data_IF_629116471640
#
_entry.id   IF_629116471640
#
_cell.length_a   1.000
_cell.length_b   1.000
_cell.length_c   1.000
_cell.angle_alpha   90.00
_cell.angle_beta   90.00
_cell.angle_gamma   90.00
#
_symmetry.space_group_name_H-M   'P 1'
#
loop_
_entity.id
_entity.type
_entity.pdbx_description
1 polymer ?
#
# COMPACT_ATOMS: atom_id res chain seq x y z
N UNK A 1 -2.13 18.16 -7.14
CA UNK A 1 -1.95 16.91 -7.19
C UNK A 1 -1.81 16.91 -8.69
N UNK A 2 -0.84 16.14 -9.47
CA UNK A 2 -0.96 15.69 -10.73
C UNK A 2 -2.57 15.62 -11.47
N UNK A 3 -3.15 16.48 -12.13
CA UNK A 3 -4.19 16.61 -12.90
C UNK A 3 -3.78 14.74 -13.73
N UNK A 4 -4.93 13.88 -13.46
CA UNK A 4 -5.03 12.57 -14.04
C UNK A 4 -5.79 12.67 -15.46
N UNK A 5 -5.59 12.23 -16.59
CA UNK A 5 -6.20 11.94 -17.41
C UNK A 5 -7.39 10.98 -17.20
N UNK A 6 -8.47 11.39 -17.80
CA UNK A 6 -9.43 10.20 -17.34
C UNK A 6 -9.76 9.59 -19.19
N UNK A 7 -9.86 8.23 -19.12
CA UNK A 7 -10.00 7.71 -20.52
C UNK A 7 -11.26 6.27 -20.06
N UNK A 8 -11.99 6.90 -20.83
CA UNK A 8 -13.30 5.96 -20.89
C UNK A 8 -12.96 4.74 -21.78
N UNK A 9 -13.68 3.52 -21.07
CA UNK A 9 -13.06 2.07 -21.70
C UNK A 9 -14.61 1.54 -22.05
N UNK A 10 -14.60 0.78 -22.50
CA UNK A 10 -15.80 -0.59 -23.01
C UNK A 10 -16.75 -0.92 -21.83
N UNK A 11 -17.49 -0.96 -21.73
CA UNK A 11 -18.66 -0.80 -20.94
C UNK A 11 -18.92 -0.05 -19.83
N UNK A 12 -19.02 0.95 -19.47
CA UNK A 12 -18.85 1.90 -18.97
C UNK A 12 -17.67 2.25 -17.92
N UNK A 13 -16.66 1.74 -18.10
CA UNK A 13 -15.44 1.63 -17.34
C UNK A 13 -14.51 2.81 -17.60
N UNK A 14 -14.24 3.50 -16.61
CA UNK A 14 -12.94 4.33 -16.55
C UNK A 14 -11.75 4.49 -16.11
N UNK A 15 -10.68 4.30 -16.49
CA UNK A 15 -9.14 4.71 -16.39
C UNK A 15 -8.49 6.21 -15.98
N UNK A 16 -8.51 6.76 -14.75
CA UNK A 16 -7.64 7.74 -14.43
C UNK A 16 -5.78 6.91 -14.67
N UNK A 17 -5.88 8.15 -15.28
CA UNK A 17 -3.87 7.73 -15.75
C UNK A 17 -3.06 8.77 -15.22
N UNK A 18 -2.01 8.55 -14.40
CA UNK A 18 -0.83 9.54 -14.82
C UNK A 18 -0.29 9.99 -15.87
N UNK A 19 -0.76 11.22 -16.34
CA UNK A 19 0.01 11.82 -17.92
C UNK A 19 1.46 11.72 -18.14
N UNK A 20 2.34 11.70 -16.53
CA UNK A 20 3.66 11.42 -16.78
C UNK A 20 4.22 10.50 -16.77
N UNK A 21 3.60 9.60 -17.00
CA UNK A 21 3.74 7.86 -17.08
C UNK A 21 4.99 7.82 -17.93
N UNK A 22 6.41 7.18 -17.60
CA UNK A 22 6.82 7.15 -18.85
C UNK A 22 7.24 5.97 -19.80
N UNK A 23 6.14 5.01 -19.25
CA UNK A 23 5.73 3.75 -20.32
C UNK A 23 4.20 4.02 -20.68
N UNK A 24 3.74 4.92 -21.45
CA UNK A 24 2.48 5.01 -21.39
C UNK A 24 2.08 4.14 -22.61
N UNK A 25 2.40 3.56 -23.49
CA UNK A 25 1.76 2.71 -24.45
C UNK A 25 1.48 0.91 -23.21
N UNK A 26 2.58 0.90 -22.75
CA UNK A 26 2.25 -0.66 -21.94
C UNK A 26 1.70 -0.08 -20.77
N UNK A 27 1.15 1.05 -20.13
CA UNK A 27 0.33 1.16 -19.53
C UNK A 27 -0.89 0.99 -19.97
N UNK A 28 -1.25 1.27 -21.35
CA UNK A 28 -2.44 1.52 -21.70
C UNK A 28 -3.25 0.28 -22.28
N UNK A 29 -1.68 -1.16 -22.81
CA UNK A 29 -1.68 -2.18 -23.02
C UNK A 29 -2.53 -2.88 -21.53
N UNK A 30 -1.49 -2.43 -20.21
CA UNK A 30 -1.88 -3.79 -19.12
C UNK A 30 -3.71 -3.18 -18.79
N UNK A 31 -3.86 -1.55 -18.99
CA UNK A 31 -5.58 -0.93 -18.84
C UNK A 31 -6.19 -2.08 -19.61
N UNK A 32 -5.94 -2.02 -20.82
CA UNK A 32 -6.99 -2.75 -21.70
C UNK A 32 -7.24 -4.38 -21.28
N UNK A 33 -5.85 -5.11 -21.05
CA UNK A 33 -6.06 -6.60 -20.69
C UNK A 33 -6.31 -6.50 -19.43
N UNK A 34 -6.90 -5.59 -18.42
CA UNK A 34 -6.85 -5.59 -16.94
C UNK A 34 -7.73 -6.93 -16.43
N UNK A 35 -8.29 -7.48 -17.33
CA UNK A 35 -8.94 -8.62 -16.72
C UNK A 35 -8.17 -9.61 -16.94
N UNK A 36 -7.50 -10.02 -17.79
CA UNK A 36 -6.51 -11.63 -18.40
C UNK A 36 -4.83 -10.86 -17.59
N UNK A 37 -4.74 -9.68 -17.47
CA UNK A 37 -3.19 -9.58 -17.33
C UNK A 37 -2.48 -10.06 -16.00
N UNK A 38 -3.53 -10.56 -14.99
CA UNK A 38 -3.01 -11.15 -14.33
C UNK A 38 -2.82 -12.96 -14.69
N UNK A 39 -2.86 -12.97 -15.15
CA UNK A 39 -2.79 -14.56 -16.45
C UNK A 39 -1.79 -14.93 -17.33
N UNK A 40 -1.44 -13.61 -17.50
CA UNK A 40 0.32 -13.72 -18.48
C UNK A 40 1.27 -14.50 -17.72
N UNK A 41 1.93 -14.81 -18.72
CA UNK A 41 3.24 -15.69 -18.48
C UNK A 41 3.92 -14.33 -17.42
N UNK A 42 4.54 -15.47 -16.88
CA UNK A 42 5.48 -14.61 -16.02
C UNK A 42 5.26 -13.38 -14.70
N UNK A 43 3.72 -13.59 -14.71
CA UNK A 43 3.13 -12.64 -13.53
C UNK A 43 3.09 -13.52 -12.25
N UNK A 44 3.92 -12.78 -11.45
CA UNK A 44 3.99 -13.14 -9.83
C UNK A 44 3.16 -12.56 -8.88
N UNK A 45 2.23 -13.74 -8.53
CA UNK A 45 1.24 -13.45 -7.48
C UNK A 45 1.70 -13.13 -6.43
N UNK A 46 1.39 -12.30 -5.48
CA UNK A 46 1.77 -12.00 -4.16
C UNK A 46 0.89 -11.91 -2.79
N UNK A 47 -0.50 -11.83 -3.79
CA UNK A 47 -1.51 -12.07 -2.56
C UNK A 47 -2.84 -12.50 -3.43
N UNK A 48 -3.74 -13.57 -3.04
CA UNK A 48 -5.24 -13.97 -3.76
C UNK A 48 -5.94 -13.80 -2.55
N UNK A 49 -6.72 -13.18 -2.06
CA UNK A 49 -7.66 -13.78 -1.04
C UNK A 49 -8.96 -13.04 -1.21
N UNK A 50 -10.22 -13.70 -1.33
CA UNK A 50 -11.78 -13.05 -1.61
C UNK A 50 -12.25 -11.34 -1.36
N UNK A 51 -11.05 -11.06 -1.36
CA UNK A 51 -11.23 -9.03 -0.71
C UNK A 51 -10.28 -8.56 -2.33
N UNK A 52 -8.68 -9.34 -2.52
CA UNK A 52 -8.16 -8.55 -3.62
C UNK A 52 -7.19 -9.31 -3.99
N UNK A 53 -6.71 -9.28 -5.26
CA UNK A 53 -5.70 -10.33 -5.85
C UNK A 53 -4.42 -9.08 -6.33
N UNK A 54 -3.30 -9.15 -5.78
CA UNK A 54 -1.96 -8.37 -5.80
C UNK A 54 -1.06 -9.25 -6.65
N UNK A 55 -0.60 -8.65 -7.92
CA UNK A 55 0.42 -9.74 -8.76
C UNK A 55 1.51 -8.15 -9.31
N UNK A 56 2.55 -8.91 -9.50
CA UNK A 56 3.85 -8.05 -10.24
C UNK A 56 3.75 -8.61 -12.14
N UNK A 57 2.97 -7.47 -12.54
CA UNK A 57 2.77 -8.30 -14.21
C UNK A 57 4.13 -7.39 -15.52
N UNK A 58 4.54 -8.18 -16.17
CA UNK A 58 5.51 -7.57 -16.62
C UNK A 58 4.68 -6.83 -17.88
N UNK A 59 5.66 -5.92 -18.39
CA UNK A 59 4.80 -5.55 -19.83
C UNK A 59 6.54 -4.29 -20.31
N UNK A 60 6.56 -4.77 -21.74
CA UNK A 60 7.48 -3.79 -21.80
C UNK A 60 8.92 -3.68 -21.26
N UNK A 61 9.11 -4.65 -20.95
CA UNK A 61 10.30 -4.83 -20.34
C UNK A 61 9.91 -3.81 -18.42
N UNK A 62 9.21 -3.95 -18.31
CA UNK A 62 8.89 -3.30 -17.26
C UNK A 62 7.49 -4.07 -16.09
N UNK A 63 8.23 -3.80 -14.99
CA UNK A 63 7.25 -4.20 -13.73
C UNK A 63 6.29 -3.80 -12.94
N UNK A 64 5.05 -3.69 -13.58
CA UNK A 64 3.86 -3.14 -12.83
C UNK A 64 3.68 -4.25 -12.13
N UNK A 65 3.21 -3.32 -10.41
CA UNK A 65 2.58 -4.01 -9.70
C UNK A 65 1.24 -4.08 -9.79
N UNK A 66 0.05 -4.75 -9.79
CA UNK A 66 -1.41 -4.69 -10.18
C UNK A 66 -2.21 -5.05 -8.79
N UNK A 67 -3.06 -4.36 -8.03
CA UNK A 67 -3.64 -4.44 -7.21
C UNK A 67 -5.25 -4.49 -7.63
N UNK A 68 -5.97 -5.59 -7.83
CA UNK A 68 -7.32 -6.02 -8.03
C UNK A 68 -8.27 -6.06 -6.84
N UNK A 69 -9.11 -5.15 -6.36
CA UNK A 69 -9.99 -5.00 -5.31
C UNK A 69 -11.53 -5.76 -6.12
N UNK A 70 -11.75 -6.79 -5.55
CA UNK A 70 -12.60 -7.58 -5.82
C UNK A 70 -13.87 -7.07 -5.61
N UNK A 71 -15.36 -7.49 -6.00
CA UNK A 71 -16.59 -7.26 -5.17
C UNK A 71 -17.00 -7.92 -4.43
N UNK A 72 -17.08 -7.32 -3.17
CA UNK A 72 -17.29 -7.77 -1.95
C UNK A 72 -19.51 -7.94 -1.98
N UNK A 73 -19.76 -8.93 -1.01
CA UNK A 73 -21.21 -9.02 -0.89
C UNK A 73 -21.77 -8.28 -0.82
N UNK A 74 -23.28 -7.51 -1.19
CA UNK A 74 -23.93 -6.60 -1.04
C UNK A 74 -23.99 -5.85 -0.18
N UNK A 75 -24.53 -6.67 1.01
CA UNK A 75 -24.51 -6.17 2.29
C UNK A 75 -23.00 -5.11 2.92
N UNK A 76 -22.01 -5.19 2.36
CA UNK A 76 -20.61 -4.64 2.86
C UNK A 76 -20.26 -3.65 1.84
N UNK A 77 -21.15 -3.02 0.43
CA UNK A 77 -21.46 -2.69 -0.27
C UNK A 77 -22.48 -1.22 -0.43
N UNK A 78 -23.16 -1.50 0.67
CA UNK A 78 -24.13 -0.85 0.23
C UNK A 78 -24.10 0.63 2.04
N UNK A 79 -23.08 0.16 2.91
CA UNK A 79 -22.57 0.98 3.56
C UNK A 79 -20.71 1.85 3.51
N UNK A 80 -20.52 1.16 1.81
CA UNK A 80 -19.58 2.02 1.28
C UNK A 80 -20.09 2.63 -0.21
N UNK A 81 -21.07 2.10 -0.75
CA UNK A 81 -21.48 3.34 -1.94
C UNK A 81 -21.20 4.44 -2.07
N UNK A 82 -21.41 5.40 -0.75
CA UNK A 82 -21.07 6.53 -0.73
C UNK A 82 -19.52 7.07 -0.73
N UNK A 83 -18.83 5.91 0.05
CA UNK A 83 -17.35 5.79 -0.19
C UNK A 83 -16.21 5.83 -1.23
N UNK A 84 -14.97 6.78 -1.59
CA UNK A 84 -15.02 6.62 -2.84
C UNK A 84 -14.17 5.44 -2.66
N UNK A 85 -13.72 4.96 -3.80
CA UNK A 85 -13.20 4.00 -4.47
C UNK A 85 -12.24 3.74 -3.65
N UNK A 86 -11.43 2.54 -3.02
CA UNK A 86 -9.95 2.24 -2.38
C UNK A 86 -8.77 2.47 -3.13
N UNK A 87 -9.34 2.03 -4.44
CA UNK A 87 -8.05 2.23 -5.82
C UNK A 87 -8.08 3.47 -5.79
N UNK A 88 -9.21 4.31 -6.03
CA UNK A 88 -8.48 6.05 -6.08
C UNK A 88 -8.58 6.60 -4.55
N UNK A 89 -8.86 6.32 -3.51
CA UNK A 89 -7.97 6.53 -1.85
C UNK A 89 -6.54 6.47 -1.71
N UNK A 90 -6.06 4.77 -2.38
CA UNK A 90 -4.41 4.27 -2.35
C UNK A 90 -3.69 5.10 -3.55
N UNK A 91 -4.25 5.32 -4.41
CA UNK A 91 -3.68 6.62 -5.70
C UNK A 91 -3.16 7.19 -4.98
N UNK A 92 -4.47 8.41 -4.41
CA UNK A 92 -3.96 9.87 -4.19
C UNK A 92 -3.08 9.77 -2.53
N UNK A 93 -3.30 8.87 -2.03
CA UNK A 93 -2.73 8.39 -0.52
C UNK A 93 -1.68 8.43 -1.29
N UNK A 94 -1.21 7.62 -2.26
CA UNK A 94 0.86 7.34 -2.49
C UNK A 94 1.01 8.88 -3.37
N UNK A 95 0.47 9.68 -4.03
CA UNK A 95 0.89 11.16 -4.78
C UNK A 95 1.17 12.03 -3.42
N UNK A 96 0.22 12.01 -2.21
CA UNK A 96 0.12 12.70 -1.20
C UNK A 96 1.33 12.59 -0.46
N UNK A 97 1.81 11.24 -0.03
CA UNK A 97 2.95 10.82 0.69
C UNK A 97 4.23 11.12 -0.01
N UNK A 98 4.12 10.75 -1.29
CA UNK A 98 5.65 11.21 -2.10
C UNK A 98 6.09 12.16 -2.25
N UNK A 99 4.31 13.55 -2.39
CA UNK A 99 5.12 15.18 -2.31
C UNK A 99 5.19 15.40 -1.20
N UNK A 100 5.17 14.55 0.20
CA UNK A 100 5.49 14.87 1.35
C UNK A 100 7.02 14.41 1.94
N UNK A 101 7.50 13.41 0.91
CA UNK A 101 9.16 13.01 0.71
C UNK A 101 8.89 11.74 1.68
N UNK A 102 7.61 11.12 1.64
CA UNK A 102 7.88 9.77 2.13
C UNK A 102 7.95 8.59 1.37
N UNK A 103 8.71 7.31 1.29
CA UNK A 103 8.97 6.67 0.11
C UNK A 103 7.90 5.74 0.13
N UNK A 104 7.44 5.56 -0.98
CA UNK A 104 6.30 4.85 -1.74
C UNK A 104 6.48 4.48 -2.71
N UNK A 105 5.42 3.37 -3.43
CA UNK A 105 5.44 3.49 -4.89
C UNK A 105 5.04 4.53 -5.43
N UNK A 106 5.17 4.52 -7.05
CA UNK A 106 4.59 5.58 -7.88
C UNK A 106 3.47 4.99 -8.54
N UNK A 107 2.18 5.83 -8.67
CA UNK A 107 1.25 5.25 -9.18
C UNK A 107 0.98 5.58 -10.11
N UNK A 108 0.59 4.64 -11.41
CA UNK A 108 0.28 4.96 -12.80
C UNK A 108 -1.10 5.08 -13.36
N UNK A 109 -1.88 4.27 -12.61
CA UNK A 109 -3.46 4.49 -12.95
C UNK A 109 -4.18 4.10 -11.97
N UNK A 110 -5.49 4.35 -11.84
CA UNK A 110 -6.40 3.82 -11.44
C UNK A 110 -7.76 3.10 -12.39
N UNK A 111 -8.36 1.86 -12.37
CA UNK A 111 -8.95 1.52 -13.43
C UNK A 111 -10.34 1.59 -12.52
N UNK A 112 -11.55 1.61 -12.65
CA UNK A 112 -12.87 1.21 -12.07
C UNK A 112 -14.43 0.85 -13.05
N UNK A 113 -14.28 0.02 -12.33
CA UNK A 113 -15.43 -1.07 -12.97
C UNK A 113 -17.46 -0.69 -12.42
N UNK A 114 -17.78 -0.19 -13.17
CA UNK A 114 -18.93 0.24 -12.77
C UNK A 114 -20.31 -1.32 -12.87
N UNK A 115 -21.55 -0.92 -12.21
CA UNK A 115 -22.63 -2.05 -12.12
C UNK A 115 -23.59 -1.55 -12.24
N UNK A 116 -24.48 -1.41 -12.97
CA UNK A 116 -25.47 -0.54 -12.56
C UNK A 116 -25.53 0.81 -11.86
N UNK A 117 -26.88 1.48 -11.36
CA UNK A 117 -26.65 3.26 -10.87
C UNK A 117 -26.41 3.24 -9.76
N UNK A 118 -25.73 1.70 -8.73
CA UNK A 118 -24.94 2.09 -7.79
C UNK A 118 -24.21 1.34 -6.98
N UNK A 119 -23.56 0.19 -8.10
CA UNK A 119 -22.98 -0.99 -7.74
C UNK A 119 -21.13 -1.00 -8.18
N UNK A 120 -20.42 -1.56 -7.61
CA UNK A 120 -18.95 -1.31 -8.51
C UNK A 120 -18.69 -3.26 -7.92
N UNK A 121 -18.34 -3.18 -10.12
CA UNK A 121 -18.26 -4.51 -10.12
C UNK A 121 -16.43 -4.73 -9.34
N UNK A 122 -15.98 -3.43 -9.47
CA UNK A 122 -14.49 -4.08 -9.34
C UNK A 122 -13.76 -2.55 -9.32
N UNK A 123 -11.84 -3.01 -8.99
CA UNK A 123 -11.64 -1.66 -9.22
C UNK A 123 -10.17 -1.98 -9.77
N UNK A 124 -9.08 -1.42 -10.47
CA UNK A 124 -7.59 -1.96 -10.23
C UNK A 124 -6.82 -0.99 -9.86
N UNK A 125 -5.68 -0.57 -9.03
CA UNK A 125 -4.82 0.21 -8.57
C UNK A 125 -3.29 -0.40 -9.37
N UNK A 126 -2.90 0.55 -10.45
CA UNK A 126 -1.76 -0.24 -11.12
C UNK A 126 -0.82 0.88 -10.91
N UNK A 127 0.36 0.42 -10.13
CA UNK A 127 1.51 1.13 -9.88
C UNK A 127 2.85 0.69 -10.42
N UNK A 128 4.26 1.30 -10.40
CA UNK A 128 5.54 0.80 -10.20
C UNK A 128 5.30 -0.20 -9.13
N UNK A 129 5.96 -1.59 -10.09
CA UNK A 129 6.61 -2.47 -9.01
C UNK A 129 7.74 -1.95 -8.06
N UNK A 130 8.11 -2.17 -6.53
CA UNK A 130 8.42 -1.97 -5.94
C UNK A 130 9.14 -3.20 -5.69
N UNK A 131 11.01 -3.03 -6.08
CA UNK A 131 11.68 -3.97 -5.67
C UNK A 131 12.20 -4.14 -3.93
N UNK A 132 12.73 -5.63 -3.45
CA UNK A 132 12.83 -5.14 -2.10
C UNK A 132 12.15 -6.59 -1.44
N UNK A 133 11.85 -6.76 -0.16
CA UNK A 133 11.64 -8.05 0.94
C UNK A 133 10.55 -6.68 1.51
N UNK A 134 9.48 -7.59 2.24
CA UNK A 134 8.88 -6.98 2.73
C UNK A 134 9.89 -7.24 4.54
N UNK A 135 9.63 -6.09 5.33
CA UNK A 135 9.99 -6.10 6.60
C UNK A 135 9.64 -7.34 7.61
N UNK A 136 9.12 -8.62 7.19
CA UNK A 136 8.88 -9.81 7.46
C UNK A 136 9.81 -10.39 6.80
N UNK A 137 10.15 -10.86 5.91
CA UNK A 137 11.50 -11.56 5.00
C UNK A 137 12.84 -10.91 5.79
N UNK A 138 12.56 -9.62 5.68
CA UNK A 138 13.92 -9.08 6.33
C UNK A 138 14.06 -9.82 7.75
N UNK A 139 13.53 -9.22 8.60
CA UNK A 139 14.11 -9.60 9.90
C UNK A 139 13.61 -11.14 10.77
N UNK A 140 13.49 -11.68 9.70
CA UNK A 140 13.06 -13.34 9.98
C UNK A 140 14.44 -13.82 8.95
N UNK A 141 14.84 -13.07 8.45
CA UNK A 141 16.59 -13.66 7.97
C UNK A 141 18.10 -13.65 8.83
N UNK A 142 17.94 -14.85 9.56
CA UNK A 142 19.39 -14.85 10.59
C UNK A 142 20.63 -14.13 9.89
N UNK A 143 21.23 -14.20 8.84
CA UNK A 143 22.27 -13.51 7.90
C UNK A 143 22.18 -12.13 7.91
N UNK A 144 21.20 -11.30 8.35
CA UNK A 144 20.93 -9.98 8.81
C UNK A 144 21.89 -9.71 9.93
N UNK A 145 22.68 -9.10 9.88
CA UNK A 145 23.35 -8.74 11.39
C UNK A 145 22.78 -7.52 11.91
N UNK A 146 23.17 -7.48 13.32
CA UNK A 146 22.61 -6.46 14.37
C UNK A 146 22.64 -5.06 14.01
N UNK A 147 23.39 -4.71 12.97
CA UNK A 147 23.50 -3.14 12.73
C UNK A 147 22.37 -3.20 11.61
N UNK A 148 22.52 -3.50 10.50
CA UNK A 148 21.90 -4.00 9.34
C UNK A 148 19.86 -3.81 10.14
N UNK A 149 19.93 -4.31 10.96
CA UNK A 149 18.54 -4.23 12.13
C UNK A 149 18.27 -2.83 12.51
N UNK A 150 18.82 -3.06 13.06
CA UNK A 150 18.84 -1.54 14.25
C UNK A 150 18.39 -0.50 12.76
N UNK A 151 19.60 0.14 11.79
CA UNK A 151 19.20 0.65 11.13
C UNK A 151 17.81 0.73 10.25
N UNK A 152 17.65 -0.38 9.49
CA UNK A 152 16.21 -1.05 9.08
C UNK A 152 15.28 -0.17 9.92
N UNK A 153 15.25 -0.91 11.53
CA UNK A 153 13.86 -0.40 12.63
C UNK A 153 13.90 1.28 12.90
N UNK A 154 14.91 1.70 12.81
CA UNK A 154 14.96 3.19 12.58
C UNK A 154 14.23 4.14 12.06
N UNK A 155 14.54 3.92 10.55
CA UNK A 155 13.94 3.98 9.16
C UNK A 155 12.34 3.98 9.41
N UNK A 156 12.16 2.52 9.82
CA UNK A 156 10.26 2.01 9.82
C UNK A 156 9.98 3.08 10.87
N UNK A 157 10.44 3.64 12.01
CA UNK A 157 9.91 4.08 13.44
C UNK A 157 10.43 5.72 12.53
N UNK A 158 10.84 6.03 11.90
CA UNK A 158 11.33 7.01 11.62
C UNK A 158 9.52 7.59 10.48
N UNK A 159 10.12 6.26 9.22
CA UNK A 159 8.73 6.65 8.52
C UNK A 159 7.48 7.07 8.93
N UNK A 160 6.66 6.31 10.15
CA UNK A 160 5.56 6.43 11.06
C UNK A 160 5.37 7.80 11.17
N UNK A 161 6.76 8.46 12.37
CA UNK A 161 7.05 9.58 12.90
C UNK A 161 6.18 10.39 11.89
N UNK A 162 7.10 10.69 10.94
CA UNK A 162 6.81 11.59 9.61
C UNK A 162 5.17 11.30 8.66
N UNK A 163 4.28 10.39 9.16
CA UNK A 163 3.72 9.97 8.68
C UNK A 163 2.48 10.57 9.34
N UNK A 164 2.85 10.46 10.75
CA UNK A 164 2.15 11.06 11.84
C UNK A 164 2.24 12.38 12.09
N UNK A 165 3.61 13.16 11.86
CA UNK A 165 3.56 14.39 11.80
C UNK A 165 2.66 14.98 10.84
N UNK A 166 2.76 14.47 9.36
CA UNK A 166 1.59 14.90 8.38
C UNK A 166 0.35 15.26 8.63
N UNK A 167 0.12 14.57 9.90
CA UNK A 167 -1.58 14.30 10.18
C UNK A 167 -2.22 13.31 9.75
N UNK A 168 -1.34 12.61 9.66
CA UNK A 168 -1.65 11.14 8.74
C UNK A 168 -1.52 9.65 9.32
N UNK A 169 -2.26 8.56 9.27
CA UNK A 169 -2.52 7.30 10.22
C UNK A 169 -2.12 6.14 9.33
N UNK A 170 -1.30 5.57 9.26
CA UNK A 170 -1.41 4.44 8.19
C UNK A 170 -2.98 3.42 8.42
N UNK A 171 -3.34 3.29 9.46
CA UNK A 171 -4.39 2.25 9.61
C UNK A 171 -3.87 0.88 9.87
N UNK A 172 -2.96 0.31 8.83
CA UNK A 172 -2.59 -1.08 8.80
C UNK A 172 -0.90 -1.13 9.00
N UNK A 173 -0.44 -0.64 10.16
CA UNK A 173 1.16 -0.91 9.79
C UNK A 173 1.75 -1.80 9.82
N UNK A 174 1.34 -3.15 9.62
CA UNK A 174 1.75 -4.29 9.48
C UNK A 174 3.51 -4.22 8.90
N UNK A 175 4.42 -5.64 9.41
CA UNK A 175 5.24 -5.80 9.01
C UNK A 175 5.67 -6.07 7.61
N UNK A 176 4.72 -6.32 6.76
CA UNK A 176 4.17 -6.38 5.67
C UNK A 176 3.76 -5.31 4.32
N UNK A 177 3.58 -4.55 4.91
CA UNK A 177 2.59 -3.19 4.29
C UNK A 177 4.44 -2.25 4.61
N UNK A 178 5.74 -2.74 4.94
CA UNK A 178 6.92 -1.89 4.83
C UNK A 178 8.04 -2.69 4.09
N UNK A 179 8.49 -2.16 2.48
CA UNK A 179 9.47 -2.81 2.20
C UNK A 179 10.76 -1.88 2.02
N UNK A 180 11.60 -3.34 2.07
CA UNK A 180 13.14 -3.11 2.33
C UNK A 180 13.69 -3.21 1.09
N UNK A 181 14.10 -2.46 0.07
CA UNK A 181 15.36 -2.50 -0.77
C UNK A 181 16.70 -1.44 -0.68
N UNK A 182 17.99 -2.63 -0.43
CA UNK A 182 19.04 -1.36 -0.59
C UNK A 182 19.05 -0.44 0.85
N UNK A 183 18.45 -1.11 1.92
CA UNK A 183 18.70 -0.48 3.26
C UNK A 183 17.84 0.66 3.22
N UNK A 184 16.69 0.96 2.29
CA UNK A 184 15.88 1.97 2.47
C UNK A 184 14.03 0.90 2.72
N UNK A 185 13.27 2.43 3.13
CA UNK A 185 12.23 1.69 3.67
C UNK A 185 11.22 2.32 3.28
N UNK A 186 10.42 1.67 2.26
CA UNK A 186 9.13 2.24 1.88
C UNK A 186 7.71 1.89 1.94
N UNK A 187 6.95 2.80 2.60
CA UNK A 187 5.31 2.29 3.10
C UNK A 187 4.73 1.71 1.67
N UNK A 188 3.97 1.23 1.75
CA UNK A 188 2.70 0.43 1.02
C UNK A 188 1.66 0.01 1.54
N UNK A 189 0.10 -0.04 0.71
CA UNK A 189 -1.02 -0.41 1.00
C UNK A 189 -1.83 0.47 2.21
N UNK A 190 -2.07 1.82 1.19
CA UNK A 190 -3.03 2.76 1.98
C UNK A 190 -4.47 2.20 1.84
N UNK A 191 -4.91 1.16 2.00
CA UNK A 191 -6.17 1.40 2.11
C UNK A 191 -7.30 1.76 2.88
N UNK A 192 -6.69 1.67 4.18
CA UNK A 192 -6.62 2.43 5.58
C UNK A 192 -6.32 3.16 6.03
N UNK A 193 -5.11 4.19 5.30
CA UNK A 193 -4.63 5.29 5.70
C UNK A 193 -5.48 6.12 5.31
N UNK A 194 -5.34 7.59 6.85
CA UNK A 194 -6.54 8.59 6.87
C UNK A 194 -5.72 9.57 7.48
N UNK A 195 -6.78 10.65 7.18
CA UNK A 195 -5.98 11.81 7.84
C UNK A 195 -7.47 12.15 8.88
N UNK A 196 -7.48 11.79 9.90
CA UNK A 196 -8.33 12.09 11.08
C UNK A 196 -8.61 13.37 11.21
N UNK A 197 -9.97 13.79 11.79
CA UNK A 197 -9.83 14.92 12.62
C UNK A 197 -10.09 14.69 13.82
N UNK A 198 -10.26 13.90 14.34
CA UNK A 198 -10.88 13.31 15.51
C UNK A 198 -9.94 11.87 16.22
N UNK A 199 -9.95 12.17 17.59
CA UNK A 199 -8.75 10.77 17.49
C UNK A 199 -8.21 10.71 17.17
N UNK A 200 -7.00 11.30 16.92
CA UNK A 200 -5.71 11.25 16.29
C UNK A 200 -4.49 10.27 17.20
N UNK A 201 -4.76 10.96 17.89
CA UNK A 201 -3.53 10.21 19.44
C UNK A 201 -3.99 8.75 19.81
N UNK A 202 -5.17 8.15 19.53
CA UNK A 202 -5.98 6.69 19.32
C UNK A 202 -5.32 6.61 18.42
N UNK A 203 -5.25 6.93 17.34
CA UNK A 203 -5.32 6.38 16.13
C UNK A 203 -3.75 6.29 15.79
N UNK A 204 -3.31 6.86 15.96
CA UNK A 204 -1.72 6.90 15.88
C UNK A 204 -0.92 5.69 16.70
N UNK A 205 -1.68 5.87 18.32
CA UNK A 205 -0.82 4.20 18.86
C UNK A 205 -1.68 3.22 18.62
N UNK A 206 -2.66 3.06 18.14
CA UNK A 206 -2.90 1.93 16.19
C UNK A 206 -2.12 1.41 16.15
N UNK A 207 -1.52 2.32 15.10
CA UNK A 207 -0.56 2.06 14.19
C UNK A 207 0.86 1.49 14.56
N UNK A 208 1.34 2.01 16.05
CA UNK A 208 2.51 1.56 17.15
C UNK A 208 2.00 0.20 18.14
N UNK A 209 1.09 0.06 17.95
CA UNK A 209 0.31 -1.53 18.59
C UNK A 209 0.72 -2.24 17.44
N UNK A 210 0.14 -2.16 16.11
CA UNK A 210 0.30 -2.94 15.11
C UNK A 210 1.58 -3.02 14.68
N UNK A 211 2.19 -2.24 14.20
CA UNK A 211 4.25 -2.23 14.21
C UNK A 211 4.25 -3.40 15.66
N UNK A 212 4.24 -3.16 16.68
CA UNK A 212 5.05 -3.93 18.04
C UNK A 212 4.63 -5.65 17.97
N UNK A 213 3.04 -5.63 17.64
CA UNK A 213 2.21 -6.97 17.46
C UNK A 213 2.89 -7.51 16.27
N UNK A 214 3.45 -7.53 15.70
CA UNK A 214 4.13 -7.79 14.39
C UNK A 214 5.39 -9.11 15.04
N UNK A 215 6.20 -8.16 15.67
CA UNK A 215 7.09 -8.86 16.63
C UNK A 215 7.02 -9.72 18.00
N UNK A 216 5.81 -9.85 18.20
CA UNK A 216 5.42 -10.15 19.53
C UNK A 216 6.42 -11.70 20.31
N UNK A 217 6.36 -12.45 18.91
CA UNK A 217 7.12 -13.68 18.95
C UNK A 217 8.43 -13.93 18.58
N UNK A 218 9.45 -12.71 18.17
CA UNK A 218 10.22 -12.31 18.10
C UNK A 218 11.05 -11.46 19.54
N UNK A 219 11.13 -11.66 20.67
CA UNK A 219 11.95 -10.78 21.84
C UNK A 219 12.94 -9.55 21.17
N UNK A 220 13.48 -10.16 20.60
CA UNK A 220 14.89 -9.27 20.44
C UNK A 220 15.14 -8.21 19.51
N UNK A 221 14.06 -8.71 18.42
CA UNK A 221 13.10 -7.55 17.32
C UNK A 221 12.25 -6.77 17.92
N UNK A 222 11.30 -7.00 19.02
CA UNK A 222 10.36 -6.21 19.68
C UNK A 222 11.35 -5.09 20.48
N UNK A 223 12.47 -5.82 21.40
CA UNK A 223 13.30 -4.77 22.08
C UNK A 223 13.70 -3.38 21.18
N UNK A 224 14.40 -4.09 20.13
CA UNK A 224 14.64 -3.30 19.36
C UNK A 224 13.93 -2.07 18.86
N UNK A 225 12.71 -2.67 18.66
CA UNK A 225 11.48 -1.56 18.41
C UNK A 225 10.97 -0.68 19.69
N UNK A 226 11.33 -1.21 20.47
CA UNK A 226 10.57 -0.43 21.92
C UNK A 226 12.24 0.71 22.32
N UNK A 227 13.32 0.16 22.28
CA UNK A 227 13.84 1.26 22.21
C UNK A 227 13.99 2.48 21.81
N UNK A 228 13.80 2.38 20.28
CA UNK A 228 13.53 3.49 19.48
C UNK A 228 12.04 4.24 19.22
N UNK A 229 10.67 3.64 19.69
CA UNK A 229 9.66 4.21 19.51
C UNK A 229 9.64 5.28 20.71
N UNK A 230 9.65 6.79 20.79
CA UNK A 230 9.30 7.11 21.47
C UNK A 230 8.20 6.91 22.58
N UNK A 231 8.56 6.98 24.11
CA UNK A 231 8.25 6.42 25.52
C UNK A 231 6.33 7.60 25.10
N UNK A 232 6.34 8.01 24.95
CA UNK A 232 4.81 8.90 25.04
C UNK A 232 3.72 7.99 23.60
N UNK A 233 4.71 7.49 22.55
CA UNK A 233 3.70 6.57 22.00
C UNK A 233 4.33 4.65 22.46
N UNK A 234 4.51 4.57 23.03
CA UNK A 234 5.31 3.21 23.65
C UNK A 234 3.43 2.92 23.84
N UNK A 235 3.21 1.27 23.25
CA UNK A 235 1.90 0.51 23.65
C UNK A 235 2.45 -0.08 25.27
N UNK A 236 1.28 0.67 26.15
CA UNK A 236 1.50 0.28 27.17
C UNK A 236 1.49 -1.25 27.59
N UNK A 237 2.33 -1.72 28.39
CA UNK A 237 2.63 -3.06 28.51
C UNK A 237 2.64 -4.20 27.71
N UNK A 238 4.13 -4.82 27.05
CA UNK A 238 4.35 -5.91 27.26
C UNK A 238 4.44 -6.52 27.76
N UNK A 239 3.19 -7.05 28.80
CA UNK A 239 3.23 -8.24 29.96
C UNK A 239 2.51 -9.04 29.86
#
# INVERSE_FOLDING_TARGET
>A
MPKLERITLPGDCHAWVNPDWPDREGLLTLIAQRKTCLQLPGVMIHKDDPASRVATVPVNGRLYLVKHYRRQALRRELGRALRRPKALHSYDMAVRLRALGIPTFRPAAVVTEPFGCALRRGAYLITEALAGRTARQFFADPAIDASARAHIAGEMVSLLQRLHAAGLVHGDAKDNNFLIDNARVSLVDFDETARPLLRQASLRRKDWRQLMHNWRADPATATLFLALIPPIHRPYNAG
#
